data_IF_545313185170
#
_entry.id   IF_545313185170
#
_cell.length_a   1.000
_cell.length_b   1.000
_cell.length_c   1.000
_cell.angle_alpha   90.00
_cell.angle_beta   90.00
_cell.angle_gamma   90.00
#
_symmetry.space_group_name_H-M   'P 1'
#
loop_
_entity.id
_entity.type
_entity.pdbx_description
1 polymer ?
#
# COMPACT_ATOMS: atom_id res chain seq x y z
N UNK A 1 -54.01 20.00 -9.60
CA UNK A 1 -52.95 19.06 -9.53
C UNK A 1 -51.65 19.97 -9.74
N UNK A 2 -50.94 20.09 -9.00
CA UNK A 2 -49.66 20.22 -9.21
C UNK A 2 -48.27 19.52 -9.08
N UNK A 3 -47.70 19.13 -10.53
CA UNK A 3 -46.86 18.39 -10.83
C UNK A 3 -45.51 18.66 -10.83
N UNK A 4 -44.95 18.38 -9.22
CA UNK A 4 -43.45 18.31 -9.01
C UNK A 4 -42.86 17.60 -9.95
N UNK A 5 -42.08 18.58 -10.38
CA UNK A 5 -41.03 17.78 -11.27
C UNK A 5 -39.53 18.12 -10.56
N UNK A 6 -39.82 16.62 -10.51
CA UNK A 6 -38.39 16.14 -9.40
C UNK A 6 -36.86 16.37 -10.58
N UNK A 7 -36.21 17.17 -9.77
CA UNK A 7 -34.69 17.47 -10.84
C UNK A 7 -34.02 16.33 -11.35
N UNK A 8 -34.14 15.37 -12.25
CA UNK A 8 -33.22 14.37 -12.75
C UNK A 8 -31.94 14.97 -13.05
N UNK A 9 -30.99 15.42 -12.63
CA UNK A 9 -29.80 15.61 -13.05
C UNK A 9 -28.13 15.07 -12.03
N UNK A 10 -28.12 15.18 -10.95
CA UNK A 10 -26.65 15.36 -10.43
C UNK A 10 -25.95 14.28 -10.22
N UNK A 11 -26.59 12.95 -10.90
CA UNK A 11 -25.84 11.67 -10.46
C UNK A 11 -25.22 11.20 -11.79
N UNK A 12 -24.96 12.15 -13.12
CA UNK A 12 -24.29 11.55 -13.45
C UNK A 12 -22.36 11.64 -13.92
N UNK A 13 -22.08 12.83 -13.55
CA UNK A 13 -20.66 13.37 -13.03
C UNK A 13 -19.64 12.44 -12.55
N UNK A 14 -20.11 11.91 -11.22
CA UNK A 14 -19.92 10.96 -10.45
C UNK A 14 -19.28 9.64 -11.00
N UNK A 15 -20.32 9.60 -11.60
CA UNK A 15 -20.35 7.87 -12.05
C UNK A 15 -19.32 8.08 -13.52
N UNK A 16 -19.25 8.78 -14.49
CA UNK A 16 -17.93 8.79 -15.16
C UNK A 16 -17.12 9.09 -14.74
N UNK A 17 -16.34 9.81 -13.97
CA UNK A 17 -15.56 10.12 -13.42
C UNK A 17 -14.74 9.05 -12.31
N UNK A 18 -15.59 7.86 -11.63
CA UNK A 18 -15.06 6.60 -11.26
C UNK A 18 -14.63 5.66 -12.62
N UNK A 19 -15.45 5.80 -13.27
CA UNK A 19 -15.29 4.94 -14.52
C UNK A 19 -13.78 5.06 -15.32
N UNK A 20 -13.68 6.52 -15.62
CA UNK A 20 -12.17 6.92 -16.00
C UNK A 20 -11.11 6.92 -15.25
N UNK A 21 -11.25 6.86 -13.66
CA UNK A 21 -9.77 6.32 -13.28
C UNK A 21 -9.74 5.13 -12.43
N UNK A 22 -10.53 4.24 -13.14
CA UNK A 22 -10.78 2.28 -12.86
C UNK A 22 -10.36 2.12 -14.46
N UNK A 23 -10.59 2.75 -15.22
CA UNK A 23 -9.99 2.44 -16.63
C UNK A 23 -8.33 3.02 -16.40
N UNK A 24 -7.86 4.49 -16.27
CA UNK A 24 -6.57 4.43 -16.09
C UNK A 24 -5.96 3.81 -15.00
N UNK A 25 -6.13 3.43 -14.18
CA UNK A 25 -5.89 2.41 -13.36
C UNK A 25 -5.75 1.22 -13.91
N UNK A 26 -6.44 0.63 -14.77
CA UNK A 26 -6.24 -0.77 -15.16
C UNK A 26 -5.18 -0.81 -16.34
N UNK A 27 -5.28 0.63 -17.34
CA UNK A 27 -4.33 0.38 -18.43
C UNK A 27 -2.93 0.73 -17.74
N UNK A 28 -2.81 1.30 -15.86
CA UNK A 28 -1.37 1.35 -15.85
C UNK A 28 -1.11 -0.33 -14.99
N UNK A 29 -2.30 -0.81 -14.84
CA UNK A 29 -1.43 -1.92 -14.34
C UNK A 29 -1.82 -3.19 -15.45
N UNK A 30 -2.18 -2.97 -16.61
CA UNK A 30 -1.53 -3.72 -18.03
C UNK A 30 -0.54 -3.49 -18.04
N UNK A 31 -0.08 -2.35 -18.48
CA UNK A 31 1.23 -1.71 -18.48
C UNK A 31 2.70 -2.13 -18.04
N UNK A 32 2.37 -2.22 -16.73
CA UNK A 32 2.85 -2.45 -15.64
C UNK A 32 2.87 -4.32 -16.00
N UNK A 33 2.00 -5.09 -16.21
CA UNK A 33 2.10 -6.31 -15.90
C UNK A 33 2.86 -6.73 -17.25
N UNK A 34 2.74 -6.57 -18.75
CA UNK A 34 3.54 -6.63 -19.95
C UNK A 34 4.99 -6.71 -19.58
N UNK A 35 5.27 -5.55 -19.21
CA UNK A 35 6.85 -4.96 -18.48
C UNK A 35 7.44 -6.02 -17.74
N UNK A 36 6.53 -6.83 -16.89
CA UNK A 36 6.98 -7.33 -15.64
C UNK A 36 7.05 -8.98 -16.61
N UNK A 37 6.05 -9.20 -17.27
CA UNK A 37 6.04 -10.43 -18.44
C UNK A 37 7.50 -10.35 -19.01
N UNK A 38 7.79 -9.48 -19.74
CA UNK A 38 8.54 -8.79 -21.02
C UNK A 38 9.81 -8.98 -20.15
N UNK A 39 9.94 -8.50 -18.76
CA UNK A 39 11.81 -8.48 -18.34
C UNK A 39 11.62 -9.84 -17.48
N UNK A 40 10.84 -10.54 -17.72
CA UNK A 40 10.62 -12.42 -17.25
C UNK A 40 10.59 -13.14 -17.94
N UNK A 41 10.53 -13.08 -19.33
CA UNK A 41 10.08 -13.65 -20.78
C UNK A 41 11.03 -14.95 -20.90
N UNK A 42 12.41 -15.02 -21.11
CA UNK A 42 13.54 -15.19 -20.93
C UNK A 42 14.05 -16.36 -19.53
N UNK A 43 13.44 -15.88 -18.50
CA UNK A 43 13.56 -16.81 -17.11
C UNK A 43 12.29 -18.00 -17.33
N UNK A 44 11.17 -17.37 -17.91
CA UNK A 44 9.37 -18.51 -18.26
C UNK A 44 10.07 -19.24 -19.09
N UNK A 45 10.37 -18.82 -20.25
CA UNK A 45 11.08 -19.83 -21.04
C UNK A 45 12.11 -20.88 -21.55
N UNK A 46 13.14 -20.78 -20.33
CA UNK A 46 14.02 -21.65 -20.02
C UNK A 46 13.42 -22.92 -19.23
N UNK A 47 13.57 -24.19 -19.69
CA UNK A 47 13.26 -25.26 -18.54
C UNK A 47 14.24 -25.34 -17.23
N UNK A 48 13.74 -25.77 -16.22
CA UNK A 48 14.67 -26.00 -14.77
C UNK A 48 14.15 -25.17 -13.88
N UNK A 49 14.20 -25.38 -12.89
CA UNK A 49 13.92 -24.86 -12.06
C UNK A 49 14.77 -22.71 -11.76
N UNK A 50 14.35 -21.60 -11.50
CA UNK A 50 14.84 -20.21 -11.06
C UNK A 50 15.65 -20.59 -9.89
N UNK A 51 17.39 -20.45 -10.37
CA UNK A 51 18.01 -20.03 -8.97
C UNK A 51 19.10 -21.87 -8.75
N UNK A 52 19.92 -21.77 -8.06
CA UNK A 52 20.85 -23.08 -7.58
C UNK A 52 21.83 -22.39 -7.16
N UNK A 53 22.02 -21.24 -6.55
CA UNK A 53 23.16 -20.64 -6.40
C UNK A 53 23.18 -20.00 -4.59
N UNK A 54 22.38 -19.54 -4.20
CA UNK A 54 22.40 -19.23 -3.02
C UNK A 54 21.09 -19.62 -1.93
N UNK A 55 19.99 -18.15 -1.54
CA UNK A 55 18.80 -18.26 -0.83
C UNK A 55 17.27 -18.98 -1.33
N UNK A 56 17.74 -19.96 -2.71
CA UNK A 56 16.51 -20.44 -3.37
C UNK A 56 16.20 -21.55 -2.68
N UNK A 57 15.35 -20.90 -1.99
CA UNK A 57 14.28 -22.21 -1.05
C UNK A 57 13.09 -22.44 -1.44
N UNK A 58 12.76 -23.16 -2.86
CA UNK A 58 12.17 -23.56 -3.36
C UNK A 58 12.43 -24.65 -3.71
N UNK A 59 11.67 -25.99 -3.08
CA UNK A 59 12.25 -27.38 -3.97
C UNK A 59 11.74 -27.79 -5.34
N UNK A 60 12.57 -28.71 -5.77
CA UNK A 60 12.17 -28.82 -7.36
C UNK A 60 10.99 -29.73 -7.58
N UNK A 61 11.06 -30.96 -6.74
CA UNK A 61 9.29 -31.60 -6.67
C UNK A 61 8.69 -31.32 -5.68
N UNK A 62 7.27 -31.53 -6.10
CA UNK A 62 5.98 -30.65 -5.42
C UNK A 62 5.89 -31.70 -4.08
N UNK A 63 6.25 -32.74 -4.02
CA UNK A 63 6.37 -33.80 -2.17
C UNK A 63 7.76 -32.99 -1.78
N UNK A 64 8.94 -32.62 -2.09
CA UNK A 64 9.62 -32.12 -1.23
C UNK A 64 9.13 -30.16 -1.05
N UNK A 65 8.38 -29.74 -1.91
CA UNK A 65 7.87 -28.86 -1.52
C UNK A 65 6.81 -28.70 -0.33
N UNK A 66 5.88 -29.75 -0.16
CA UNK A 66 5.02 -29.72 0.58
C UNK A 66 5.91 -30.16 1.89
N UNK A 67 6.49 -30.73 2.15
CA UNK A 67 7.12 -31.70 3.05
C UNK A 67 8.29 -30.41 3.73
N UNK A 68 8.80 -29.45 2.87
CA UNK A 68 9.25 -28.69 3.58
C UNK A 68 8.75 -27.22 3.70
N UNK A 69 7.13 -27.37 3.70
CA UNK A 69 6.57 -26.32 3.85
C UNK A 69 5.74 -26.24 5.14
N UNK A 70 5.08 -27.65 5.43
CA UNK A 70 5.01 -29.06 6.57
C UNK A 70 6.17 -28.35 7.75
N UNK A 71 7.31 -28.73 7.69
CA UNK A 71 8.21 -28.15 8.63
C UNK A 71 8.38 -27.12 9.15
N UNK A 72 8.06 -25.89 7.96
CA UNK A 72 7.59 -24.25 8.29
C UNK A 72 6.19 -24.06 9.46
N UNK A 73 5.53 -25.47 9.75
CA UNK A 73 4.70 -25.37 10.59
C UNK A 73 4.96 -26.29 12.35
N UNK A 74 5.63 -26.70 12.26
CA UNK A 74 6.69 -27.36 13.17
C UNK A 74 7.63 -26.68 14.13
N UNK A 75 7.57 -25.66 15.50
CA UNK A 75 8.24 -25.23 16.26
C UNK A 75 9.79 -25.92 16.59
N UNK A 76 9.58 -27.35 16.26
CA UNK A 76 10.80 -28.34 16.37
C UNK A 76 11.07 -28.27 14.85
N UNK A 77 12.60 -28.02 14.46
CA UNK A 77 13.17 -28.15 13.06
C UNK A 77 14.01 -29.55 13.19
N UNK A 78 13.63 -30.43 12.99
CA UNK A 78 14.45 -31.66 12.44
C UNK A 78 15.08 -32.06 11.42
N UNK A 79 15.41 -30.82 10.53
CA UNK A 79 15.81 -30.79 9.01
C UNK A 79 18.11 -30.40 9.62
N UNK A 80 17.91 -30.13 10.38
CA UNK A 80 18.90 -30.03 11.04
C UNK A 80 19.63 -31.05 11.83
N UNK A 81 21.04 -31.69 11.71
CA UNK A 81 21.31 -33.20 12.08
C UNK A 81 21.18 -33.24 13.67
N UNK A 82 21.26 -32.36 13.99
CA UNK A 82 20.86 -32.05 16.01
C UNK A 82 19.72 -31.93 16.41
N UNK A 83 18.61 -31.58 15.63
CA UNK A 83 17.48 -30.52 15.30
C UNK A 83 18.26 -29.20 16.01
N UNK A 84 16.64 -28.06 16.02
CA UNK A 84 16.90 -26.80 16.14
C UNK A 84 16.06 -26.38 16.56
N UNK A 85 15.53 -25.82 18.09
CA UNK A 85 14.39 -24.87 18.25
C UNK A 85 14.03 -24.03 17.60
N UNK A 86 13.68 -23.47 16.79
CA UNK A 86 12.94 -22.52 15.53
C UNK A 86 12.44 -21.17 16.20
N UNK A 87 13.11 -20.20 16.89
CA UNK A 87 12.70 -19.14 17.50
C UNK A 87 11.59 -18.53 16.59
N UNK A 88 12.08 -18.07 15.64
CA UNK A 88 11.09 -17.24 14.63
C UNK A 88 11.25 -18.04 13.55
N UNK A 89 10.06 -18.04 12.96
CA UNK A 89 9.44 -18.97 12.05
C UNK A 89 8.55 -17.72 11.17
N UNK A 90 9.63 -16.35 11.19
CA UNK A 90 9.30 -15.21 10.26
C UNK A 90 8.80 -15.85 8.92
N UNK A 91 9.03 -16.95 8.30
CA UNK A 91 7.91 -16.87 7.32
C UNK A 91 7.33 -17.86 7.11
N UNK A 92 6.31 -18.15 8.66
CA UNK A 92 5.54 -19.12 8.69
C UNK A 92 4.23 -18.71 7.76
N UNK A 93 4.28 -17.52 7.70
CA UNK A 93 2.56 -16.50 6.93
C UNK A 93 3.06 -16.75 5.51
N UNK A 94 4.43 -16.85 5.13
CA UNK A 94 5.07 -16.92 3.37
C UNK A 94 4.35 -18.43 2.79
N UNK A 95 5.21 -19.13 4.04
CA UNK A 95 4.70 -20.93 3.93
C UNK A 95 3.44 -21.51 3.57
N UNK A 96 2.58 -20.64 4.64
CA UNK A 96 1.12 -20.73 4.29
C UNK A 96 0.47 -20.02 3.60
N UNK A 97 1.01 -19.31 2.82
CA UNK A 97 0.58 -18.51 1.79
C UNK A 97 1.09 -19.28 0.20
N UNK A 98 1.99 -19.94 0.75
CA UNK A 98 2.74 -20.58 -0.96
C UNK A 98 2.57 -22.55 -1.22
N UNK A 99 1.90 -22.97 0.61
CA UNK A 99 1.05 -24.48 0.44
C UNK A 99 0.34 -24.32 -0.48
N UNK A 100 -0.51 -23.84 -0.93
CA UNK A 100 -1.53 -24.47 -1.64
C UNK A 100 -1.05 -24.76 -2.93
N UNK A 101 -0.07 -23.66 -3.14
CA UNK A 101 0.62 -23.65 -5.06
C UNK A 101 1.62 -24.50 -5.09
N UNK A 102 1.88 -25.50 -3.89
CA UNK A 102 2.88 -26.53 -4.11
C UNK A 102 2.87 -27.58 -5.12
N UNK A 103 1.57 -27.83 -5.17
CA UNK A 103 0.95 -28.74 -6.00
C UNK A 103 1.59 -28.20 -7.91
N UNK A 104 1.71 -26.92 -8.29
CA UNK A 104 1.96 -26.90 -9.55
C UNK A 104 3.91 -27.31 -9.82
N UNK A 105 4.14 -27.69 -8.55
CA UNK A 105 6.39 -28.47 -8.58
C UNK A 105 7.02 -26.85 -8.52
N UNK A 106 8.27 -27.06 -7.89
CA UNK A 106 8.91 -26.04 -8.01
C UNK A 106 9.32 -25.35 -9.13
N UNK A 107 9.90 -25.67 -10.43
CA UNK A 107 9.72 -25.09 -11.86
C UNK A 107 8.58 -24.00 -11.82
N UNK A 108 7.88 -24.24 -11.69
CA UNK A 108 6.59 -23.40 -11.85
C UNK A 108 6.72 -22.18 -11.02
N UNK A 109 6.58 -23.07 -9.46
CA UNK A 109 6.62 -21.69 -8.62
C UNK A 109 8.00 -20.89 -8.63
N UNK A 110 9.17 -21.31 -8.51
CA UNK A 110 10.18 -20.50 -9.39
C UNK A 110 10.05 -19.53 -10.08
N UNK A 111 9.94 -19.72 -10.95
CA UNK A 111 9.41 -19.01 -11.98
C UNK A 111 8.33 -17.65 -11.86
N UNK A 112 6.85 -18.25 -11.40
CA UNK A 112 5.86 -17.18 -11.33
C UNK A 112 6.19 -16.27 -10.18
N UNK A 113 6.65 -16.92 -8.77
CA UNK A 113 6.70 -16.28 -7.61
C UNK A 113 7.32 -14.49 -7.76
N UNK A 114 8.98 -15.08 -7.92
CA UNK A 114 9.35 -13.67 -7.82
C UNK A 114 8.90 -12.45 -9.33
N UNK A 115 8.37 -13.11 -10.57
CA UNK A 115 7.56 -12.03 -11.41
C UNK A 115 5.95 -12.13 -10.03
N UNK A 116 5.48 -12.86 -9.81
CA UNK A 116 4.44 -11.50 -9.00
C UNK A 116 4.59 -10.73 -7.84
N UNK A 117 5.94 -11.03 -7.54
CA UNK A 117 6.15 -9.99 -6.32
C UNK A 117 6.50 -9.13 -7.06
N UNK A 118 7.37 -9.44 -8.17
CA UNK A 118 7.48 -7.36 -8.39
C UNK A 118 6.63 -6.72 -8.95
N UNK A 119 5.53 -7.30 -9.76
CA UNK A 119 4.72 -7.39 -10.48
C UNK A 119 3.75 -6.63 -8.93
N UNK A 120 3.66 -7.12 -7.65
CA UNK A 120 2.92 -6.89 -6.86
C UNK A 120 3.28 -5.07 -6.08
N UNK A 121 4.59 -5.63 -6.17
CA UNK A 121 5.72 -4.35 -5.59
C UNK A 121 5.58 -2.74 -5.96
N UNK A 122 5.22 -2.83 -7.64
CA UNK A 122 5.11 -1.71 -8.16
C UNK A 122 3.15 -1.48 -8.19
N UNK A 123 2.36 -2.34 -8.36
CA UNK A 123 1.37 -2.55 -8.10
C UNK A 123 0.68 -1.60 -6.81
N UNK A 124 1.29 -2.18 -5.62
CA UNK A 124 1.39 -1.69 -4.28
C UNK A 124 1.55 0.41 -4.13
N UNK A 125 2.59 0.52 -5.23
CA UNK A 125 3.18 1.66 -5.50
C UNK A 125 2.32 2.45 -6.04
N UNK A 126 1.70 2.31 -7.14
CA UNK A 126 0.19 3.00 -7.87
C UNK A 126 -0.50 3.32 -6.77
N UNK A 127 -1.32 3.28 -5.92
CA UNK A 127 -2.55 3.73 -4.90
C UNK A 127 -2.06 5.02 -3.93
N UNK A 128 -0.18 4.48 -3.70
CA UNK A 128 0.07 5.11 -2.86
C UNK A 128 0.94 6.48 -3.89
N UNK A 129 1.56 6.41 -4.87
CA UNK A 129 1.45 7.80 -6.13
C UNK A 129 0.63 8.21 -6.42
N UNK A 130 -0.63 7.83 -6.21
CA UNK A 130 -1.66 8.42 -6.41
C UNK A 130 -2.39 9.34 -5.30
N UNK A 131 -2.33 8.73 -4.20
CA UNK A 131 -2.44 9.31 -2.83
C UNK A 131 -1.86 10.93 -2.71
N UNK A 132 -0.06 10.65 -3.37
CA UNK A 132 0.28 12.34 -3.36
C UNK A 132 0.02 13.10 -4.72
N UNK A 133 -0.95 12.69 -5.10
CA UNK A 133 -1.58 13.66 -6.10
C UNK A 133 -0.69 13.57 -7.23
N UNK A 134 0.11 12.56 -7.82
CA UNK A 134 1.01 12.63 -8.84
C UNK A 134 0.08 12.40 -10.25
N UNK A 135 0.16 13.10 -11.84
CA UNK A 135 -0.33 12.30 -12.30
C UNK A 135 -0.48 11.12 -12.86
N UNK A 136 -1.50 10.36 -13.26
CA UNK A 136 -1.49 9.48 -13.77
C UNK A 136 0.19 8.21 -14.69
N UNK A 137 0.60 9.23 -15.85
CA UNK A 137 2.12 8.79 -16.15
C UNK A 137 3.20 8.85 -14.89
N UNK A 138 3.07 10.08 -14.01
CA UNK A 138 4.06 9.86 -13.36
C UNK A 138 4.20 8.75 -12.17
N UNK A 139 2.10 8.47 -11.97
CA UNK A 139 2.14 7.44 -10.94
C UNK A 139 2.73 6.07 -11.43
N UNK A 140 2.53 5.89 -12.75
CA UNK A 140 3.25 5.10 -13.78
C UNK A 140 4.20 4.71 -13.56
N UNK A 141 5.02 5.31 -13.82
CA UNK A 141 7.15 5.78 -13.65
C UNK A 141 7.06 5.36 -12.19
N UNK A 142 6.47 5.46 -11.28
CA UNK A 142 6.64 5.53 -9.88
C UNK A 142 6.61 4.22 -9.62
N UNK A 143 5.79 3.33 -10.16
CA UNK A 143 5.91 1.80 -10.33
C UNK A 143 6.22 1.14 -10.71
N UNK A 144 6.27 1.70 -11.97
CA UNK A 144 8.09 1.12 -13.01
C UNK A 144 9.15 0.84 -11.84
N UNK A 145 9.87 2.13 -11.49
CA UNK A 145 10.83 2.03 -11.02
C UNK A 145 11.14 1.69 -9.45
N UNK A 146 9.85 1.28 -8.92
CA UNK A 146 9.43 0.86 -7.42
C UNK A 146 10.11 -0.69 -7.53
N UNK A 147 9.10 -1.42 -8.43
CA UNK A 147 9.06 -2.57 -9.23
C UNK A 147 10.53 -3.45 -10.09
N UNK A 148 10.97 -2.04 -10.84
CA UNK A 148 12.57 -2.74 -11.37
C UNK A 148 13.54 -2.17 -10.68
N UNK A 149 13.59 -1.64 -8.91
CA UNK A 149 14.89 -1.10 -8.67
C UNK A 149 16.09 -2.14 -8.42
N UNK A 150 17.21 -1.35 -8.61
CA UNK A 150 18.44 -2.48 -7.92
C UNK A 150 18.15 -3.08 -7.07
N UNK A 151 16.77 -3.08 -5.88
CA UNK A 151 16.76 -3.88 -4.86
C UNK A 151 15.81 -4.69 -5.13
N UNK A 152 14.80 -4.42 -5.67
CA UNK A 152 14.25 -5.23 -5.99
C UNK A 152 14.93 -6.56 -6.73
N UNK A 153 15.01 -5.94 -7.96
CA UNK A 153 16.40 -6.84 -8.60
C UNK A 153 16.86 -7.60 -8.09
N UNK A 154 17.77 -7.12 -7.25
CA UNK A 154 18.88 -7.94 -6.71
C UNK A 154 18.15 -9.15 -5.67
N UNK A 155 17.07 -8.50 -4.63
CA UNK A 155 16.24 -9.81 -4.43
C UNK A 155 15.65 -10.94 -5.17
N UNK A 156 15.35 -10.62 -6.04
CA UNK A 156 15.37 -11.32 -7.30
C UNK A 156 15.97 -12.53 -7.93
N UNK A 157 17.50 -11.94 -7.63
CA UNK A 157 18.69 -12.71 -8.47
C UNK A 157 18.86 -13.32 -7.24
N UNK A 158 19.54 -12.68 -5.99
CA UNK A 158 19.57 -13.40 -4.32
C UNK A 158 18.48 -14.64 -4.20
N UNK A 159 17.66 -15.04 -5.08
CA UNK A 159 16.68 -15.60 -3.72
C UNK A 159 15.68 -15.26 -2.48
N UNK A 160 15.70 -14.16 -2.18
CA UNK A 160 15.53 -13.41 -1.23
C UNK A 160 13.83 -13.41 -1.30
N UNK A 161 13.21 -14.13 -1.60
CA UNK A 161 11.57 -13.98 -2.07
C UNK A 161 10.96 -13.38 -0.94
N UNK A 162 10.85 -13.57 0.42
CA UNK A 162 10.38 -13.27 2.23
C UNK A 162 10.57 -12.07 2.04
N UNK A 163 11.93 -11.22 2.06
CA UNK A 163 12.35 -9.86 1.45
C UNK A 163 11.72 -9.04 0.61
N UNK A 164 11.49 -9.75 -0.67
CA UNK A 164 10.82 -9.34 -1.91
C UNK A 164 9.65 -9.20 -1.25
N UNK A 165 9.01 -9.91 -0.79
CA UNK A 165 6.99 -10.29 -0.40
C UNK A 165 7.00 -8.85 0.57
N UNK A 166 8.18 -8.71 1.80
CA UNK A 166 7.89 -7.44 2.42
C UNK A 166 7.55 -6.58 1.74
N UNK A 167 8.95 -5.88 0.91
CA UNK A 167 8.95 -5.30 0.23
C UNK A 167 8.18 -4.53 -0.57
N UNK A 168 7.23 -5.45 -1.55
CA UNK A 168 6.09 -5.69 -2.27
C UNK A 168 4.95 -4.78 -1.23
N UNK A 169 5.30 -5.52 0.06
CA UNK A 169 3.54 -4.59 1.25
C UNK A 169 3.87 -3.27 1.73
N UNK A 170 5.62 -2.66 1.26
CA UNK A 170 5.70 -1.51 1.83
C UNK A 170 5.26 -0.30 1.78
N UNK A 171 4.73 -0.53 0.65
CA UNK A 171 4.16 1.02 -0.16
C UNK A 171 2.33 0.90 0.42
N UNK A 172 1.70 0.04 0.47
CA UNK A 172 0.87 -0.07 1.54
C UNK A 172 0.61 0.18 2.60
N UNK A 173 1.90 -0.33 3.36
CA UNK A 173 1.64 0.55 4.66
C UNK A 173 2.24 1.76 4.91
N UNK A 174 2.97 2.19 3.93
CA UNK A 174 2.91 3.77 4.09
C UNK A 174 1.58 4.28 3.47
N UNK A 175 0.77 3.73 2.55
CA UNK A 175 -0.52 4.27 2.39
C UNK A 175 -1.30 4.52 3.55
N UNK A 176 -1.80 3.56 4.54
CA UNK A 176 -2.71 2.82 5.35
C UNK A 176 -2.40 3.79 6.54
N UNK A 177 -0.59 4.12 6.75
CA UNK A 177 -0.46 4.63 8.04
C UNK A 177 -0.62 6.52 7.34
N UNK A 178 -0.63 6.47 6.38
CA UNK A 178 -1.09 8.48 6.54
C UNK A 178 -2.42 8.29 5.83
N UNK A 179 -3.51 7.52 5.87
CA UNK A 179 -4.57 7.57 5.93
C UNK A 179 -4.93 7.59 7.42
N UNK A 180 -4.19 6.63 8.20
CA UNK A 180 -4.63 6.93 9.36
C UNK A 180 -4.37 8.06 10.19
N UNK A 181 -3.32 8.54 10.15
CA UNK A 181 -2.70 10.16 10.34
C UNK A 181 -3.81 11.26 10.14
N UNK A 182 -4.09 10.98 8.91
CA UNK A 182 -5.32 12.00 7.95
C UNK A 182 -6.44 11.74 8.55
N UNK A 183 -6.96 10.73 9.14
CA UNK A 183 -7.90 10.76 9.78
C UNK A 183 -8.20 11.00 11.63
N UNK A 184 -7.43 10.88 11.63
CA UNK A 184 -7.14 11.16 13.29
C UNK A 184 -6.84 12.56 13.14
N UNK A 185 -6.29 13.34 13.05
CA UNK A 185 -5.71 15.05 12.41
C UNK A 185 -7.64 15.37 12.24
N UNK A 186 -8.07 14.75 11.47
CA UNK A 186 -9.46 15.72 10.90
C UNK A 186 -10.63 15.12 11.60
N UNK A 187 -10.13 14.47 12.76
CA UNK A 187 -11.53 13.85 13.68
C UNK A 187 -12.27 12.48 13.22
N UNK A 188 -11.84 12.00 11.88
CA UNK A 188 -12.83 11.53 11.29
C UNK A 188 -12.93 9.65 11.79
N UNK A 189 -14.15 9.03 11.98
CA UNK A 189 -14.38 7.65 12.15
C UNK A 189 -13.20 6.79 11.35
N UNK A 190 -13.63 5.55 11.91
CA UNK A 190 -12.66 4.63 11.73
C UNK A 190 -11.01 4.78 11.33
N UNK A 191 -10.82 5.39 12.86
CA UNK A 191 -9.47 5.39 13.26
C UNK A 191 -8.92 4.03 14.00
N UNK A 192 -9.79 3.21 14.25
CA UNK A 192 -9.26 1.66 15.10
C UNK A 192 -9.02 0.95 13.66
N UNK A 193 -9.91 0.72 12.63
CA UNK A 193 -9.79 0.24 11.36
C UNK A 193 -8.53 0.31 10.98
N UNK A 194 -7.80 1.74 10.63
CA UNK A 194 -6.83 1.50 9.89
C UNK A 194 -5.43 1.40 10.83
N UNK A 195 -5.89 1.76 12.12
CA UNK A 195 -5.00 1.14 13.38
C UNK A 195 -4.58 -0.22 13.11
N UNK A 196 -5.39 -1.39 13.67
CA UNK A 196 -5.55 -2.13 12.91
C UNK A 196 -4.66 -3.25 11.41
N UNK A 197 -4.98 -2.18 10.45
CA UNK A 197 -5.09 -2.61 9.10
C UNK A 197 -3.60 -1.89 9.31
N UNK A 198 -2.99 -0.87 9.26
CA UNK A 198 -1.56 -0.32 9.45
C UNK A 198 -0.66 -1.53 10.76
N UNK A 199 -0.76 -2.00 11.43
CA UNK A 199 -0.38 -2.46 11.87
C UNK A 199 -0.14 -4.15 11.46
N UNK A 200 -1.27 -4.71 11.11
CA UNK A 200 -1.33 -6.03 10.63
C UNK A 200 -0.64 -6.01 9.08
N UNK A 201 -0.63 -4.58 8.93
CA UNK A 201 0.64 -4.53 7.16
C UNK A 201 1.95 -4.58 7.58
N UNK A 202 2.45 -3.77 8.84
CA UNK A 202 3.28 -3.53 9.45
C UNK A 202 4.19 -5.25 10.12
N UNK A 203 3.29 -6.02 10.40
CA UNK A 203 3.12 -7.45 10.59
C UNK A 203 3.53 -8.25 9.80
N UNK A 204 3.23 -8.03 8.45
CA UNK A 204 3.39 -9.03 7.41
C UNK A 204 4.61 -8.19 6.50
N UNK A 205 5.06 -7.35 6.90
CA UNK A 205 6.56 -6.82 6.22
C UNK A 205 7.71 -7.36 7.27
N UNK A 206 7.31 -7.98 8.64
CA UNK A 206 8.07 -8.47 9.42
C UNK A 206 8.36 -10.27 8.75
N UNK A 207 8.04 -10.50 7.65
CA UNK A 207 8.29 -11.72 6.95
C UNK A 207 10.19 -11.78 6.40
N UNK A 208 10.22 -10.72 6.74
CA UNK A 208 12.10 -10.40 6.80
C UNK A 208 12.58 -8.79 7.90
N UNK A 209 12.81 -9.07 8.69
CA UNK A 209 12.97 -8.28 9.67
C UNK A 209 13.49 -7.09 10.03
N UNK A 210 14.88 -6.41 8.38
CA UNK A 210 15.17 -5.39 7.78
C UNK A 210 14.01 -4.59 7.22
N UNK A 211 12.75 -5.09 6.34
CA UNK A 211 12.21 -4.74 5.89
C UNK A 211 11.36 -4.11 7.13
N UNK A 212 10.65 -4.54 7.78
CA UNK A 212 9.85 -4.54 8.84
C UNK A 212 10.37 -3.66 9.67
N UNK A 213 11.29 -3.32 10.12
CA UNK A 213 12.30 -2.35 10.94
C UNK A 213 11.74 -0.70 9.95
N UNK A 214 12.54 -1.14 8.74
CA UNK A 214 13.01 0.02 7.92
C UNK A 214 10.90 0.66 7.34
N UNK A 215 9.49 -0.40 7.25
CA UNK A 215 8.53 0.09 7.39
C UNK A 215 8.17 0.64 8.70
N UNK A 216 8.98 0.27 10.24
CA UNK A 216 8.05 0.87 11.22
C UNK A 216 9.00 2.46 11.64
N UNK A 217 10.43 2.34 11.35
CA UNK A 217 11.03 3.24 10.92
C UNK A 217 10.51 4.67 10.13
N UNK A 218 10.04 4.34 8.86
CA UNK A 218 9.44 5.37 8.17
C UNK A 218 8.00 5.32 8.71
N UNK A 219 7.52 4.53 9.00
CA UNK A 219 5.70 5.36 10.07
C UNK A 219 6.28 6.35 10.64
N UNK A 220 7.25 5.98 11.98
CA UNK A 220 8.16 6.83 13.10
C UNK A 220 7.90 7.82 12.84
N UNK A 221 8.99 8.27 11.76
CA UNK A 221 9.42 9.25 11.03
C UNK A 221 7.74 10.39 10.76
N UNK A 222 7.17 9.64 9.53
CA UNK A 222 6.35 10.30 9.10
C UNK A 222 5.14 10.90 10.29
N UNK A 223 4.64 9.88 11.03
CA UNK A 223 3.79 10.13 12.35
C UNK A 223 4.33 11.31 13.46
N UNK A 224 6.01 11.38 13.10
CA UNK A 224 6.45 12.03 14.22
C UNK A 224 6.72 13.60 13.54
N UNK A 225 6.67 13.65 12.46
CA UNK A 225 6.73 15.07 11.52
C UNK A 225 5.42 15.83 11.78
N UNK A 226 4.20 15.18 11.52
CA UNK A 226 2.90 15.67 11.48
C UNK A 226 2.90 16.04 13.11
N UNK A 227 2.98 15.02 13.77
CA UNK A 227 2.95 16.12 15.02
C UNK A 227 3.39 17.28 15.36
N UNK A 228 5.05 17.47 14.99
CA UNK A 228 5.67 18.83 15.19
C UNK A 228 5.08 19.81 14.38
N UNK A 229 4.93 19.55 13.12
CA UNK A 229 3.84 19.89 12.46
C UNK A 229 2.51 20.40 12.65
N UNK A 230 1.32 20.28 13.16
CA UNK A 230 0.84 20.24 13.95
C UNK A 230 0.44 20.80 15.18
N UNK A 231 1.55 20.61 16.07
CA UNK A 231 1.78 21.94 17.47
C UNK A 231 2.13 23.07 16.80
N UNK A 232 2.99 23.33 15.58
CA UNK A 232 3.58 24.43 14.88
C UNK A 232 1.92 25.74 14.56
N UNK A 233 1.37 24.48 13.82
CA UNK A 233 -0.25 24.87 13.38
C UNK A 233 -0.96 25.91 14.82
N UNK A 234 -1.48 25.24 15.58
CA UNK A 234 -1.88 25.32 16.65
C UNK A 234 -1.42 26.14 17.59
N UNK A 235 -0.05 26.21 17.60
CA UNK A 235 0.72 27.47 18.24
C UNK A 235 0.73 28.91 17.75
N UNK A 236 0.79 28.60 16.55
CA UNK A 236 0.25 29.62 15.65
C UNK A 236 -0.76 30.65 15.53
N UNK A 237 -1.86 29.64 15.08
CA UNK A 237 -3.06 30.50 15.41
C UNK A 237 -3.30 30.76 17.23
N UNK A 238 -2.90 30.39 18.07
CA UNK A 238 -2.96 30.86 19.61
C UNK A 238 -2.43 32.64 19.31
N UNK A 239 -1.24 31.96 18.84
CA UNK A 239 -0.69 34.20 18.57
C UNK A 239 -1.18 34.99 18.03
N UNK A 240 -2.08 34.85 17.22
CA UNK A 240 -2.91 35.24 15.98
C UNK A 240 -4.09 35.64 16.73
N UNK A 241 -4.87 34.78 18.06
CA UNK A 241 -6.16 34.96 18.57
C UNK A 241 -5.95 35.93 20.10
N UNK A 242 -4.10 36.40 20.07
CA UNK A 242 -3.78 37.62 21.57
C UNK A 242 -5.00 38.70 21.46
N UNK A 243 -5.56 38.18 22.43
CA UNK A 243 -6.72 39.57 22.27
C UNK A 243 -6.38 41.27 22.43
N UNK A 244 -4.78 41.08 22.68
CA UNK A 244 -4.77 42.73 22.62
C UNK A 244 -4.60 43.44 21.22
N UNK A 245 -4.58 42.87 20.33
CA UNK A 245 -4.16 43.51 18.61
C UNK A 245 -5.99 43.15 18.36
N UNK A 246 -6.60 43.74 18.65
CA UNK A 246 -7.71 44.60 18.20
C UNK A 246 -7.73 45.80 18.11
N UNK A 247 -6.81 46.69 17.96
CA UNK A 247 -6.63 48.25 17.61
C UNK A 247 -5.71 48.63 16.41
N UNK A 248 -6.83 49.07 15.95
CA UNK A 248 -6.00 49.74 14.21
C UNK A 248 -6.01 49.31 13.25
N UNK A 249 -7.27 48.99 12.46
CA UNK A 249 -7.60 49.11 10.91
C UNK A 249 -6.14 49.74 10.28
N UNK A 250 -5.08 48.63 9.97
CA UNK A 250 -4.58 49.28 8.31
C UNK A 250 -4.57 47.92 7.56
N UNK A 251 -5.32 47.91 6.52
CA UNK A 251 -5.59 47.35 5.46
C UNK A 251 -4.34 47.48 4.08
N UNK A 252 -3.11 46.40 4.83
CA UNK A 252 -2.16 46.11 4.11
C UNK A 252 -2.74 45.18 2.87
N UNK A 253 -2.58 45.95 1.41
CA UNK A 253 -2.98 44.71 0.46
C UNK A 253 -1.37 44.21 0.36
N UNK A 254 -1.24 42.95 0.78
CA UNK A 254 -0.02 42.38 0.17
C UNK A 254 -0.40 40.51 0.26
N UNK A 255 -0.84 40.29 -0.68
CA UNK A 255 -0.34 39.19 -1.52
C UNK A 255 -1.42 38.35 -2.48
N UNK A 256 -0.67 38.43 -3.62
CA UNK A 256 -1.34 38.23 -4.99
C UNK A 256 -1.96 36.73 -5.16
N UNK A 257 -3.31 36.91 -6.12
CA UNK A 257 -3.80 35.27 -6.04
C UNK A 257 -3.56 34.06 -6.79
N UNK A 258 -2.22 34.18 -7.40
CA UNK A 258 -1.32 32.87 -8.02
C UNK A 258 -1.42 31.95 -7.79
N UNK A 259 -0.85 31.54 -6.13
CA UNK A 259 0.45 30.38 -6.04
C UNK A 259 -1.18 29.68 -5.70
N UNK A 260 -2.55 30.51 -5.03
CA UNK A 260 -3.68 29.81 -4.29
C UNK A 260 -4.29 28.74 -5.34
N UNK A 261 -4.74 28.80 -7.07
CA UNK A 261 -5.18 27.92 -7.72
C UNK A 261 -4.41 27.19 -8.27
N UNK A 262 -3.39 26.72 -8.06
CA UNK A 262 -2.66 25.28 -8.63
C UNK A 262 -2.86 24.05 -7.58
N UNK A 263 -2.91 24.58 -6.18
CA UNK A 263 -3.05 23.42 -5.15
C UNK A 263 -4.21 23.15 -4.47
N UNK A 264 -5.05 24.01 -4.72
CA UNK A 264 -6.44 24.17 -4.28
C UNK A 264 -7.73 23.80 -4.80
N UNK A 265 -7.33 22.94 -6.26
CA UNK A 265 -8.59 21.85 -6.97
C UNK A 265 -8.71 20.55 -6.71
N UNK A 266 -7.89 20.03 -5.91
CA UNK A 266 -7.95 18.62 -5.91
C UNK A 266 -8.28 17.87 -4.13
N UNK A 267 -8.23 18.80 -3.27
CA UNK A 267 -8.71 17.81 -2.29
C UNK A 267 -10.21 17.65 -1.20
N UNK A 268 -11.09 17.70 -2.33
CA UNK A 268 -12.36 17.50 -1.98
C UNK A 268 -12.31 15.82 -2.13
N UNK A 269 -12.61 15.36 -1.50
CA UNK A 269 -12.71 13.66 -1.54
C UNK A 269 -14.45 13.87 -1.59
N UNK A 270 -15.54 13.18 -2.57
CA UNK A 270 -17.10 13.09 -2.54
C UNK A 270 -17.23 13.61 -1.06
N UNK A 271 -17.66 13.99 -0.46
CA UNK A 271 -19.20 14.39 0.69
C UNK A 271 -19.86 13.17 0.58
N UNK A 272 -19.80 11.92 1.48
CA UNK A 272 -20.55 11.24 1.64
C UNK A 272 -21.97 11.62 2.18
N UNK A 273 -23.13 12.22 1.30
CA UNK A 273 -23.64 12.41 2.06
C UNK A 273 -24.46 11.87 3.40
N UNK A 274 -25.30 12.35 4.76
CA UNK A 274 -25.88 11.99 5.65
C UNK A 274 -26.71 10.94 5.17
N UNK A 275 -25.85 9.59 5.20
CA UNK A 275 -26.92 8.66 5.18
C UNK A 275 -28.35 8.89 6.33
N UNK A 276 -29.23 9.29 5.36
CA UNK A 276 -30.86 9.35 6.07
C UNK A 276 -31.29 8.58 7.07
N UNK A 277 -31.24 8.60 8.60
CA UNK A 277 -31.20 7.63 9.07
C UNK A 277 -33.21 7.87 9.52
N UNK A 278 -33.61 7.10 8.41
CA UNK A 278 -35.11 7.47 8.70
C UNK A 278 -35.99 7.05 9.97
N UNK A 279 -36.34 8.06 10.35
CA UNK A 279 -37.08 7.44 11.84
C UNK A 279 -38.44 6.89 10.95
N UNK A 280 -38.24 5.86 11.83
CA UNK A 280 -39.97 5.47 11.69
C UNK A 280 -40.61 5.82 12.45
N UNK A 281 -41.63 6.67 11.85
CA UNK A 281 -42.77 6.86 12.68
C UNK A 281 -43.10 5.49 13.01
N UNK A 282 -43.70 5.34 14.56
CA UNK A 282 -44.31 4.45 14.71
C UNK A 282 -45.84 4.81 15.03
N UNK A 283 -46.79 4.98 13.95
CA UNK A 283 -48.29 5.45 14.22
C UNK A 283 -48.75 4.56 14.97
N UNK A 284 -49.80 4.68 15.75
CA UNK A 284 -50.18 4.30 17.19
C UNK A 284 -51.53 3.07 16.41
#
# INVERSE_FOLDING_TARGET
>A
MGNTQHPAGDGQPEKDTMRRNTAIALTAMAVLAALTLLAFAGVLARPGIVGHTWDWGIPNFAEQFRDMARHHFSTWDAYFETGRYHYFKLELLYWLALWPVSVLGGETVSKWLPLLLVFASGAAMWPLARRLELPPVFALLAAVFYAFSPYALSRVVAGHMPMLAGYALLPLVILAGAVLAGRIEADRPGVVYFTVLTGFLLGLTSLHPGVGMSAATMLAIGFGWRLVSGRRKKNARRRLHWPGLRGRGHEHPFHGPVFRRLFRQGSHPPRLGPVGVGRRRRHG
#
